data_IF_086476780773
#
_entry.id   IF_086476780773
#
_cell.length_a   1.000
_cell.length_b   1.000
_cell.length_c   1.000
_cell.angle_alpha   90.00
_cell.angle_beta   90.00
_cell.angle_gamma   90.00
#
_symmetry.space_group_name_H-M   'P 1'
#
loop_
_entity.id
_entity.type
_entity.pdbx_description
1 polymer ?
#
# COMPACT_ATOMS: atom_id res chain seq x y z
N UNK A 1 -15.92 -32.99 17.09
CA UNK A 1 -17.19 -31.62 16.28
C UNK A 1 -16.03 -30.37 16.52
N UNK A 2 -15.66 -30.08 15.73
CA UNK A 2 -15.32 -28.51 15.57
C UNK A 2 -14.53 -28.12 14.19
N UNK A 3 -15.44 -28.17 13.07
CA UNK A 3 -15.11 -27.94 11.92
C UNK A 3 -15.65 -26.25 11.80
N UNK A 4 -14.44 -25.34 12.33
CA UNK A 4 -14.56 -23.59 12.05
C UNK A 4 -13.57 -23.51 11.24
N UNK A 5 -13.18 -24.09 10.53
CA UNK A 5 -11.83 -23.31 8.90
C UNK A 5 -13.24 -22.70 7.90
N UNK A 6 -13.94 -21.23 9.33
CA UNK A 6 -14.67 -19.99 7.93
C UNK A 6 -13.37 -19.75 7.04
N UNK A 7 -13.70 -20.41 5.69
CA UNK A 7 -13.24 -20.00 4.51
C UNK A 7 -13.15 -18.81 4.68
N UNK A 8 -11.57 -18.00 4.92
CA UNK A 8 -11.36 -16.65 4.77
C UNK A 8 -11.26 -16.55 2.88
N UNK A 9 -12.55 -15.46 2.69
CA UNK A 9 -12.87 -15.27 1.57
C UNK A 9 -11.69 -14.49 1.10
N UNK A 10 -10.90 -14.82 0.18
CA UNK A 10 -10.30 -14.34 -0.63
C UNK A 10 -9.96 -12.74 -1.19
N UNK A 11 -9.65 -12.30 -0.88
CA UNK A 11 -9.80 -10.43 -1.44
C UNK A 11 -9.44 -10.36 -2.79
N UNK A 12 -8.13 -11.00 -3.12
CA UNK A 12 -7.11 -10.82 -4.01
C UNK A 12 -7.94 -12.12 -4.67
N UNK A 13 -7.49 -12.13 -6.30
CA UNK A 13 -8.16 -13.09 -7.66
C UNK A 13 -6.43 -13.66 -7.56
N UNK A 14 -5.30 -12.31 -7.10
CA UNK A 14 -3.78 -12.71 -7.35
C UNK A 14 -3.07 -13.16 -6.07
N UNK A 15 -2.28 -14.25 -6.04
CA UNK A 15 -1.12 -14.48 -4.78
C UNK A 15 -0.37 -13.35 -5.02
N UNK A 16 0.08 -12.94 -5.89
CA UNK A 16 1.85 -12.24 -5.74
C UNK A 16 1.20 -10.97 -6.72
N UNK A 17 2.29 -9.65 -6.63
CA UNK A 17 1.85 -8.27 -8.10
C UNK A 17 2.53 -8.92 -9.03
N UNK A 18 1.51 -8.48 -10.41
CA UNK A 18 1.37 -8.91 -11.72
C UNK A 18 2.48 -7.82 -12.39
N UNK A 19 2.28 -6.81 -11.65
CA UNK A 19 2.69 -5.39 -12.54
C UNK A 19 3.73 -4.46 -11.94
N UNK A 20 4.54 -3.54 -12.24
CA UNK A 20 4.82 -2.55 -11.74
C UNK A 20 4.45 -1.01 -12.06
N UNK A 21 4.59 -0.25 -11.10
CA UNK A 21 4.08 1.20 -11.13
C UNK A 21 5.37 2.18 -10.69
N UNK A 22 4.89 3.56 -11.69
CA UNK A 22 5.95 4.76 -11.38
C UNK A 22 5.50 5.51 -10.67
N UNK A 23 6.61 5.67 -9.64
CA UNK A 23 6.27 6.27 -8.40
C UNK A 23 6.00 8.26 -8.28
N UNK A 24 6.44 8.19 -9.55
CA UNK A 24 5.79 9.70 -10.15
C UNK A 24 4.56 10.05 -10.60
N UNK A 25 4.18 8.97 -11.43
CA UNK A 25 3.03 9.13 -12.03
C UNK A 25 1.77 8.53 -11.02
N UNK A 26 2.63 7.49 -9.90
CA UNK A 26 1.40 7.07 -9.04
C UNK A 26 1.15 7.89 -7.37
N UNK A 27 2.02 8.52 -7.23
CA UNK A 27 2.01 9.20 -6.21
C UNK A 27 2.32 11.13 -6.57
N UNK A 28 3.10 10.94 -7.48
CA UNK A 28 3.21 12.41 -8.00
C UNK A 28 4.46 13.05 -7.12
N UNK A 29 4.87 12.03 -6.72
CA UNK A 29 6.45 12.28 -6.21
C UNK A 29 7.72 12.12 -6.96
N UNK A 30 8.70 13.44 -7.48
CA UNK A 30 9.88 13.48 -7.95
C UNK A 30 10.97 12.01 -7.87
N UNK A 31 10.66 10.82 -8.02
CA UNK A 31 11.62 9.78 -7.78
C UNK A 31 11.51 8.75 -9.39
N UNK A 32 12.62 8.27 -9.61
CA UNK A 32 12.86 7.26 -10.60
C UNK A 32 12.46 5.64 -10.36
N UNK A 33 11.74 5.96 -8.84
CA UNK A 33 11.41 4.00 -8.06
C UNK A 33 9.91 3.70 -8.56
N UNK A 34 10.47 2.30 -9.39
CA UNK A 34 9.49 1.94 -9.84
C UNK A 34 9.11 0.63 -8.64
N UNK A 35 7.51 0.30 -7.98
CA UNK A 35 7.27 -0.43 -7.08
C UNK A 35 6.70 -1.26 -7.55
N UNK A 36 6.32 -3.24 -7.05
CA UNK A 36 5.50 -3.79 -7.36
C UNK A 36 3.75 -3.55 -7.11
N UNK A 37 2.98 -3.98 -7.90
CA UNK A 37 1.69 -3.53 -7.92
C UNK A 37 0.60 -4.61 -8.32
N UNK A 38 -0.28 -4.85 -7.89
CA UNK A 38 -1.65 -5.48 -8.72
C UNK A 38 -2.44 -4.37 -9.50
N UNK A 39 -2.69 -5.59 -11.05
CA UNK A 39 -3.18 -4.98 -12.02
C UNK A 39 -4.89 -4.44 -11.82
N UNK A 40 -5.54 -5.67 -10.62
CA UNK A 40 -6.95 -5.57 -10.22
C UNK A 40 -6.77 -5.22 -8.75
N UNK A 41 -7.37 -4.56 -8.65
CA UNK A 41 -7.85 -4.13 -6.87
C UNK A 41 -8.62 -5.12 -6.58
N UNK A 42 -8.91 -5.11 -4.77
CA UNK A 42 -10.18 -5.74 -4.37
C UNK A 42 -10.63 -4.69 -3.32
N UNK A 43 -12.04 -5.71 -3.14
CA UNK A 43 -12.92 -4.82 -2.32
C UNK A 43 -12.04 -4.24 -0.81
N UNK A 44 -10.84 -4.50 -0.73
CA UNK A 44 -9.56 -4.20 0.64
C UNK A 44 -9.35 -3.03 0.30
N UNK A 45 -9.02 -2.94 -1.05
CA UNK A 45 -8.36 -1.88 -1.58
C UNK A 45 -9.14 -0.67 -1.38
N UNK A 46 -9.22 0.84 -0.61
CA UNK A 46 -10.02 1.95 -0.57
C UNK A 46 -9.61 2.68 -1.76
N UNK A 47 -11.26 3.42 -2.23
CA UNK A 47 -11.51 4.67 -3.17
C UNK A 47 -9.88 5.44 -3.04
N UNK A 48 -9.73 5.92 -4.40
CA UNK A 48 -8.33 7.06 -4.28
C UNK A 48 -9.51 8.57 -4.31
N UNK A 49 -8.74 9.00 -2.88
CA UNK A 49 -9.41 10.19 -2.40
C UNK A 49 -8.21 11.22 -3.19
N UNK A 50 -8.78 12.02 -4.13
CA UNK A 50 -7.65 13.52 -4.81
C UNK A 50 -7.72 14.20 -3.80
N UNK A 51 -8.02 14.19 -2.84
CA UNK A 51 -7.88 15.44 -1.60
C UNK A 51 -6.78 15.09 -0.68
N UNK A 52 -6.21 13.79 -1.06
CA UNK A 52 -5.05 13.45 0.35
C UNK A 52 -4.13 13.84 -0.53
N UNK A 53 -2.53 14.63 0.61
CA UNK A 53 -1.49 14.82 0.18
C UNK A 53 -0.61 13.70 0.67
N UNK A 54 -0.19 13.04 -0.33
CA UNK A 54 1.42 12.70 0.46
C UNK A 54 2.54 12.84 0.84
N UNK A 55 2.70 12.89 2.24
CA UNK A 55 3.71 13.50 2.93
C UNK A 55 5.22 12.85 1.85
N UNK A 56 6.18 13.55 1.47
CA UNK A 56 7.32 13.03 0.74
C UNK A 56 8.10 11.58 1.49
N UNK A 57 8.68 12.00 2.00
CA UNK A 57 9.72 11.09 2.90
C UNK A 57 9.03 9.90 3.48
N UNK A 58 7.72 10.32 4.39
CA UNK A 58 7.01 8.79 4.87
C UNK A 58 6.37 7.75 3.63
N UNK A 59 6.06 8.55 2.43
CA UNK A 59 5.91 7.83 1.66
C UNK A 59 7.33 6.93 0.58
N UNK A 60 8.01 7.65 0.42
CA UNK A 60 9.08 7.49 -0.09
C UNK A 60 9.82 5.97 1.01
N UNK A 61 9.90 5.93 2.30
CA UNK A 61 10.30 5.24 3.31
C UNK A 61 9.13 3.84 3.02
N UNK A 62 7.99 3.89 2.60
CA UNK A 62 7.35 2.95 2.79
C UNK A 62 6.95 2.44 1.31
N UNK A 63 7.50 3.03 0.32
CA UNK A 63 7.20 2.34 -0.69
C UNK A 63 8.90 2.07 -1.13
N UNK A 64 10.26 2.47 -0.48
CA UNK A 64 11.12 1.63 -0.01
C UNK A 64 11.00 0.26 0.71
N UNK A 65 10.27 0.43 1.79
CA UNK A 65 10.49 -0.75 2.46
C UNK A 65 9.99 -1.76 1.94
N UNK A 66 8.94 -1.83 1.39
CA UNK A 66 8.17 -2.34 0.19
C UNK A 66 8.31 -3.50 -0.52
N UNK A 67 9.14 -2.57 -1.15
CA UNK A 67 9.46 -2.86 -2.70
C UNK A 67 11.42 -4.20 -2.43
N UNK A 68 11.44 -3.59 -1.38
CA UNK A 68 12.54 -4.52 -0.57
C UNK A 68 12.30 -5.59 0.43
N UNK A 69 10.84 -5.81 0.94
CA UNK A 69 10.77 -6.81 1.93
C UNK A 69 11.20 -6.27 3.38
N UNK A 70 11.18 -4.96 3.74
CA UNK A 70 11.88 -4.30 4.55
C UNK A 70 10.67 -3.48 5.67
N UNK A 71 10.80 -4.00 7.11
CA UNK A 71 9.58 -3.05 7.74
C UNK A 71 9.99 -1.92 8.12
N UNK A 72 8.78 -1.18 7.74
CA UNK A 72 9.02 0.10 8.00
C UNK A 72 8.33 0.79 9.19
N UNK A 73 8.90 1.63 10.42
CA UNK A 73 8.44 2.11 11.49
C UNK A 73 7.86 3.48 11.23
N UNK A 74 6.40 3.72 11.44
CA UNK A 74 6.09 5.47 10.99
C UNK A 74 5.82 5.38 12.73
N UNK A 75 6.04 6.27 12.91
CA UNK A 75 6.36 7.03 14.13
C UNK A 75 5.04 8.74 14.30
N UNK A 76 4.46 9.39 15.41
CA UNK A 76 3.93 10.19 15.48
C UNK A 76 2.52 10.33 16.43
N UNK A 77 2.60 11.72 16.89
CA UNK A 77 1.66 12.01 17.49
C UNK A 77 -0.31 11.48 16.91
N UNK A 78 -0.89 11.38 18.16
CA UNK A 78 -2.18 11.35 17.75
C UNK A 78 -2.80 12.24 16.57
N UNK A 79 -3.74 11.84 16.18
CA UNK A 79 -4.30 12.67 14.61
C UNK A 79 -3.25 13.53 13.69
N UNK A 80 -2.77 12.75 13.55
CA UNK A 80 -1.16 13.28 12.72
C UNK A 80 -0.99 12.25 11.47
N UNK A 81 -2.11 11.58 11.08
CA UNK A 81 -2.69 10.68 9.68
C UNK A 81 -1.71 9.88 9.38
N UNK A 82 -1.06 8.93 10.75
CA UNK A 82 -0.33 7.77 10.36
C UNK A 82 -1.21 6.82 9.61
N UNK A 83 -2.00 6.48 10.03
CA UNK A 83 -3.63 5.29 9.68
C UNK A 83 -4.05 5.41 8.96
N UNK A 84 -3.86 6.69 8.28
CA UNK A 84 -5.07 7.21 6.93
C UNK A 84 -3.51 7.49 6.03
N UNK A 85 -2.54 7.38 6.10
CA UNK A 85 -1.38 7.15 5.28
C UNK A 85 -1.15 5.76 4.39
N UNK A 86 -1.38 4.93 5.47
CA UNK A 86 -1.39 3.15 4.83
C UNK A 86 -2.71 2.79 4.78
#
# INVERSE_FOLDING_TARGET
MSTDNEERVRAHTLDAPDTEVSVREAFGLDSNLKVPAFSEGSDYVPDIDNSYIFDHDTTMAILAGFSHNRRVLIQGYHGTGKSTHV
#
